data_IF_503764423134
#
_entry.id   IF_503764423134
#
_cell.length_a   1.000
_cell.length_b   1.000
_cell.length_c   1.000
_cell.angle_alpha   90.00
_cell.angle_beta   90.00
_cell.angle_gamma   90.00
#
_symmetry.space_group_name_H-M   'P 1'
#
loop_
_entity.id
_entity.type
_entity.pdbx_description
1 polymer ?
#
# COMPACT_ATOMS: atom_id res chain seq x y z
N UNK A 1 -2.44 -1.78 -3.98
CA UNK A 1 -3.28 -0.84 -4.58
C UNK A 1 -1.47 0.12 -5.15
N UNK A 2 -1.25 0.42 -3.64
CA UNK A 2 -0.23 1.50 -3.16
C UNK A 2 1.88 0.91 -4.31
N UNK A 3 1.57 -0.18 -4.15
CA UNK A 3 2.68 -0.50 -5.13
C UNK A 3 2.44 -0.46 -6.59
N UNK A 4 1.08 -0.85 -6.87
CA UNK A 4 1.14 -0.28 -8.46
C UNK A 4 1.52 0.62 -8.59
N UNK A 5 1.13 1.72 -7.89
CA UNK A 5 1.03 3.04 -7.92
C UNK A 5 2.29 3.81 -8.63
N UNK A 6 2.68 3.13 -6.91
CA UNK A 6 4.58 3.65 -7.51
C UNK A 6 5.47 3.19 -8.44
N UNK A 7 4.79 1.28 -8.83
CA UNK A 7 5.41 1.30 -10.15
C UNK A 7 5.14 2.07 -11.43
N UNK A 8 3.74 2.28 -11.31
CA UNK A 8 3.34 3.40 -12.60
C UNK A 8 3.63 4.27 -12.58
N UNK A 9 4.21 5.24 -11.70
CA UNK A 9 4.88 6.95 -10.95
C UNK A 9 6.43 6.47 -11.69
N UNK A 10 7.20 5.16 -11.29
CA UNK A 10 8.41 5.07 -11.52
C UNK A 10 8.48 4.61 -12.82
N UNK A 11 7.51 5.13 -14.07
CA UNK A 11 7.23 4.26 -15.27
C UNK A 11 7.33 3.11 -15.59
N UNK A 12 6.93 2.05 -14.79
CA UNK A 12 6.20 1.13 -15.23
C UNK A 12 4.96 0.97 -16.40
N UNK A 13 5.53 0.61 -17.46
CA UNK A 13 4.66 0.23 -18.99
C UNK A 13 3.47 -0.96 -18.90
N UNK A 14 3.99 -1.97 -17.62
CA UNK A 14 2.67 -2.65 -17.58
C UNK A 14 3.15 -3.98 -16.04
N UNK A 15 1.75 -4.28 -15.91
CA UNK A 15 1.95 -4.87 -14.70
C UNK A 15 0.88 -6.43 -14.50
N UNK A 16 1.79 -7.35 -14.30
CA UNK A 16 1.80 -8.90 -14.73
C UNK A 16 1.47 -9.56 -12.73
N UNK A 17 0.50 -10.17 -13.16
CA UNK A 17 0.27 -11.50 -11.49
C UNK A 17 1.14 -12.79 -11.78
N UNK A 18 1.49 -13.21 -11.12
CA UNK A 18 2.21 -14.77 -10.76
C UNK A 18 1.23 -15.80 -11.11
N UNK A 19 -0.12 -15.60 -11.07
CA UNK A 19 -1.23 -16.29 -10.80
C UNK A 19 -1.02 -16.36 -12.97
N UNK A 20 -1.17 -15.52 -13.65
CA UNK A 20 -1.18 -15.67 -15.32
C UNK A 20 -0.75 -16.51 -16.13
N UNK A 21 -1.33 -16.79 -16.94
CA UNK A 21 -1.12 -17.85 -17.98
C UNK A 21 0.13 -17.37 -18.71
N UNK A 22 1.26 -18.31 -18.78
CA UNK A 22 2.35 -18.30 -19.51
C UNK A 22 2.00 -17.66 -20.81
N UNK A 23 1.11 -17.81 -21.84
CA UNK A 23 1.04 -17.68 -23.28
C UNK A 23 0.64 -15.72 -22.73
N UNK A 24 -0.58 -15.43 -22.42
CA UNK A 24 -0.64 -13.82 -21.37
C UNK A 24 0.13 -12.99 -21.51
N UNK A 25 1.07 -14.12 -20.63
CA UNK A 25 2.72 -13.19 -20.03
C UNK A 25 3.51 -12.75 -21.40
N UNK A 26 3.76 -13.91 -22.20
CA UNK A 26 4.06 -13.80 -23.53
C UNK A 26 3.72 -12.71 -24.66
N UNK A 27 2.16 -12.97 -24.22
CA UNK A 27 1.49 -11.32 -25.32
C UNK A 27 1.94 -10.21 -24.49
N UNK A 28 1.60 -9.94 -22.97
CA UNK A 28 1.70 -9.07 -22.49
C UNK A 28 3.28 -8.30 -22.26
N UNK A 29 4.36 -8.99 -22.66
CA UNK A 29 5.66 -8.41 -22.74
C UNK A 29 5.71 -8.46 -24.32
N UNK A 30 5.09 -9.18 -24.70
CA UNK A 30 5.33 -7.93 -26.68
C UNK A 30 4.38 -7.04 -26.62
N UNK A 31 3.17 -7.02 -26.31
CA UNK A 31 2.91 -5.92 -26.38
C UNK A 31 3.45 -4.44 -25.70
N UNK A 32 4.11 -4.05 -24.64
CA UNK A 32 4.70 -3.52 -24.11
C UNK A 32 5.87 -3.15 -24.91
N UNK A 33 6.67 -4.08 -25.37
CA UNK A 33 7.79 -4.06 -26.19
C UNK A 33 7.32 -3.18 -27.64
N UNK A 34 5.84 -3.33 -27.84
CA UNK A 34 5.54 -2.35 -29.21
C UNK A 34 4.79 -0.91 -28.49
N UNK A 35 5.22 -0.91 -27.48
CA UNK A 35 5.03 0.67 -26.81
C UNK A 35 3.67 0.91 -26.33
N UNK A 36 3.17 -0.32 -25.95
CA UNK A 36 1.76 -0.26 -25.52
C UNK A 36 1.39 -0.33 -23.96
N UNK A 37 0.52 0.16 -22.90
CA UNK A 37 0.62 0.12 -21.74
C UNK A 37 -0.82 -1.31 -21.72
N UNK A 38 -0.05 -1.95 -20.63
CA UNK A 38 -0.70 -3.13 -19.86
C UNK A 38 -1.03 -3.35 -18.78
N UNK A 39 -2.16 -3.41 -18.10
CA UNK A 39 -2.22 -3.41 -16.81
C UNK A 39 -3.64 -4.51 -16.79
N UNK A 40 -3.92 -5.68 -15.99
CA UNK A 40 -4.64 -6.25 -15.81
C UNK A 40 -6.41 -5.84 -15.01
N UNK A 41 -7.06 -6.04 -16.08
CA UNK A 41 -8.60 -5.07 -15.40
C UNK A 41 -8.72 -5.02 -13.90
N UNK A 42 -8.81 -5.85 -13.25
CA UNK A 42 -8.51 -6.10 -11.87
C UNK A 42 -7.79 -5.63 -10.91
N UNK A 43 -6.44 -5.40 -11.30
CA UNK A 43 -5.70 -4.20 -10.83
C UNK A 43 -5.91 -2.91 -11.32
N UNK A 44 -6.46 -2.86 -12.41
CA UNK A 44 -7.19 -1.03 -12.65
C UNK A 44 -8.40 -0.89 -12.08
N UNK A 45 -9.07 -1.60 -11.68
CA UNK A 45 -10.44 -1.59 -10.97
C UNK A 45 -9.77 -1.03 -9.53
N UNK A 46 -8.74 -1.68 -9.04
CA UNK A 46 -8.40 -1.61 -7.56
C UNK A 46 -7.80 -0.31 -7.19
N UNK A 47 -7.24 0.64 -8.58
CA UNK A 47 -6.14 1.30 -8.47
C UNK A 47 -7.64 3.05 -8.68
N UNK A 48 -8.68 2.81 -9.36
CA UNK A 48 -9.82 3.21 -9.58
C UNK A 48 -10.19 3.65 -8.41
N UNK A 49 -10.47 2.56 -7.18
CA UNK A 49 -11.19 2.38 -6.26
C UNK A 49 -10.64 3.68 -4.71
N UNK A 50 -9.25 3.45 -5.07
CA UNK A 50 -8.63 4.52 -4.36
C UNK A 50 -7.99 5.49 -4.88
N UNK A 51 -8.09 5.76 -6.21
CA UNK A 51 -7.98 7.27 -6.87
C UNK A 51 -8.65 8.35 -6.08
N UNK A 52 -7.46 9.21 -5.84
CA UNK A 52 -7.71 10.62 -4.74
C UNK A 52 -7.66 10.38 -3.34
N UNK A 53 -7.75 8.97 -2.72
CA UNK A 53 -7.61 8.79 -1.03
C UNK A 53 -6.17 9.74 -1.09
N UNK A 54 -6.20 10.16 0.47
CA UNK A 54 -5.25 10.84 0.50
C UNK A 54 -3.85 9.73 1.11
N UNK A 55 -2.69 9.59 0.86
CA UNK A 55 -1.75 8.70 0.68
C UNK A 55 -1.10 8.88 2.24
N UNK A 56 -0.92 7.66 2.81
CA UNK A 56 -0.03 7.69 4.49
C UNK A 56 1.15 8.61 3.93
N UNK A 57 2.21 9.71 5.38
CA UNK A 57 3.12 10.23 5.32
C UNK A 57 4.45 9.09 5.73
N UNK A 58 5.20 9.73 5.35
CA UNK A 58 6.45 8.88 5.70
C UNK A 58 6.15 8.34 7.77
N UNK A 59 5.65 9.70 8.41
CA UNK A 59 5.52 8.98 9.40
C UNK A 59 4.70 7.82 9.88
N UNK A 60 3.43 8.71 9.51
CA UNK A 60 2.54 7.24 9.44
C UNK A 60 3.25 5.98 9.22
N UNK A 61 3.50 5.84 8.24
CA UNK A 61 4.05 4.50 7.28
C UNK A 61 4.84 4.04 8.39
N UNK A 62 6.02 4.64 9.25
CA UNK A 62 6.83 4.70 10.13
C UNK A 62 6.03 3.64 11.47
N UNK A 63 4.83 4.27 11.91
CA UNK A 63 4.25 4.17 12.96
C UNK A 63 3.04 2.77 12.45
N UNK A 64 2.90 3.05 11.35
CA UNK A 64 2.25 2.01 10.85
C UNK A 64 2.81 0.16 10.53
N UNK A 65 4.41 0.26 10.13
CA UNK A 65 5.03 -0.38 10.01
C UNK A 65 5.54 -1.30 11.38
N UNK A 66 6.21 -0.18 12.24
CA UNK A 66 5.92 -0.66 13.90
C UNK A 66 4.81 -1.25 14.20
N UNK A 67 4.06 -0.95 14.03
CA UNK A 67 2.31 -1.28 14.71
C UNK A 67 1.74 -2.98 14.20
N UNK A 68 2.07 -3.10 12.87
CA UNK A 68 2.08 -4.68 12.55
C UNK A 68 3.15 -5.12 12.88
N UNK A 69 4.12 -5.05 13.16
CA UNK A 69 5.27 -6.07 14.30
C UNK A 69 4.75 -6.53 15.75
N UNK A 70 3.61 -5.65 15.75
CA UNK A 70 2.93 -6.17 17.36
C UNK A 70 3.45 -4.95 18.17
N UNK A 71 3.96 -4.63 18.18
CA UNK A 71 4.39 -3.09 19.14
C UNK A 71 3.45 -2.18 19.50
N UNK A 72 3.28 -1.94 20.91
CA UNK A 72 2.36 -1.25 21.87
C UNK A 72 2.60 0.47 21.04
N UNK A 73 2.05 1.16 21.46
CA UNK A 73 2.08 2.38 21.00
C UNK A 73 3.58 3.02 22.11
N UNK A 74 3.45 2.66 23.41
CA UNK A 74 4.54 2.68 24.33
C UNK A 74 6.18 2.31 23.10
N UNK A 75 6.10 1.14 22.74
CA UNK A 75 7.39 0.65 22.05
C UNK A 75 7.51 1.10 21.21
N UNK A 76 6.53 1.38 20.53
CA UNK A 76 7.12 2.64 19.13
C UNK A 76 7.68 3.89 18.82
N UNK A 77 6.86 4.66 20.35
CA UNK A 77 7.61 6.06 20.58
C UNK A 77 8.50 5.84 21.25
N UNK A 78 9.43 4.94 21.99
CA UNK A 78 10.59 4.65 22.10
C UNK A 78 11.49 4.22 20.78
N UNK A 79 10.91 3.14 19.90
CA UNK A 79 11.59 3.35 18.56
C UNK A 79 11.62 4.25 17.60
N UNK A 80 11.16 5.26 17.43
CA UNK A 80 11.11 6.45 16.97
C UNK A 80 11.03 8.00 17.56
N UNK A 81 11.94 7.97 18.55
CA UNK A 81 12.28 8.53 19.71
C UNK A 81 11.07 9.81 19.74
N UNK A 82 9.67 10.04 20.20
CA UNK A 82 8.90 10.55 20.16
C UNK A 82 7.95 10.28 21.22
N UNK A 83 7.02 11.15 22.09
CA UNK A 83 5.86 10.71 23.44
C UNK A 83 5.22 10.04 22.71
N UNK A 84 4.80 8.95 23.71
CA UNK A 84 3.35 8.18 23.03
C UNK A 84 2.16 8.95 22.80
N UNK A 85 1.67 10.12 23.32
CA UNK A 85 0.44 10.92 22.64
C UNK A 85 1.10 10.97 21.01
N UNK A 86 2.20 11.42 20.62
CA UNK A 86 2.44 11.79 19.17
C UNK A 86 2.04 10.32 18.55
N UNK A 87 2.82 8.97 19.14
CA UNK A 87 2.28 7.61 18.08
C UNK A 87 0.54 7.83 18.07
N UNK A 88 -0.50 8.07 19.52
CA UNK A 88 -1.91 8.29 19.20
C UNK A 88 -2.07 8.53 18.25
N UNK A 89 -2.07 9.91 18.45
CA UNK A 89 -2.50 11.28 16.94
C UNK A 89 -2.06 10.42 15.94
N UNK A 90 -0.72 9.73 15.74
CA UNK A 90 -0.38 9.28 14.11
C UNK A 90 -1.43 8.23 13.99
N UNK A 91 -1.51 7.11 14.93
CA UNK A 91 -2.71 6.34 14.78
C UNK A 91 -3.92 6.33 14.54
N UNK A 92 -4.91 8.04 15.03
CA UNK A 92 -5.81 7.96 14.80
C UNK A 92 -5.80 8.84 13.20
N UNK A 93 -4.81 9.35 12.55
CA UNK A 93 -4.72 9.97 11.41
C UNK A 93 -4.94 8.22 10.37
N UNK A 94 -4.09 7.49 11.08
CA UNK A 94 -3.62 6.60 9.70
C UNK A 94 -5.26 6.09 9.92
N UNK A 95 -6.28 5.67 10.95
CA UNK A 95 -7.39 4.80 10.38
C UNK A 95 -8.32 5.72 10.04
N UNK A 96 -8.16 7.35 9.87
CA UNK A 96 -9.35 8.17 9.57
C UNK A 96 -8.87 7.85 8.10
N UNK A 97 -7.75 8.20 7.77
CA UNK A 97 -6.90 7.56 5.86
C UNK A 97 -7.67 6.34 5.41
N UNK A 98 -7.40 5.73 5.81
CA UNK A 98 -8.30 4.13 6.02
C UNK A 98 -9.29 4.02 5.86
N UNK A 99 -9.50 4.82 6.52
CA UNK A 99 -11.71 4.44 6.92
C UNK A 99 -11.39 3.03 8.01
N UNK A 100 -11.01 3.05 8.34
CA UNK A 100 -10.43 2.00 9.93
C UNK A 100 -11.30 2.74 11.38
N UNK A 101 -12.17 1.61 11.38
CA UNK A 101 -12.74 1.62 13.18
C UNK A 101 -11.79 1.17 14.54
N UNK A 102 -11.19 0.41 13.87
CA UNK A 102 -9.96 -0.07 14.78
C UNK A 102 -8.46 -0.70 14.33
N UNK A 103 -7.79 -0.20 15.29
CA UNK A 103 -6.23 -0.66 14.72
C UNK A 103 -5.79 -1.89 14.02
N UNK A 104 -6.93 -3.10 14.54
CA UNK A 104 -6.69 -4.36 13.89
C UNK A 104 -7.24 -3.99 12.23
N UNK A 105 -8.33 -3.72 12.15
CA UNK A 105 -9.01 -3.37 10.84
C UNK A 105 -7.95 -2.26 9.92
N UNK A 106 -7.07 -1.14 10.56
CA UNK A 106 -6.57 -0.51 10.17
C UNK A 106 -4.88 -1.29 9.50
N UNK A 107 -4.49 -2.14 10.21
CA UNK A 107 -3.58 -3.00 9.67
C UNK A 107 -4.23 -3.95 8.64
N UNK A 108 -5.38 -4.50 8.81
CA UNK A 108 -6.29 -5.29 7.62
C UNK A 108 -5.77 -4.63 6.17
N UNK A 109 -6.14 -3.54 6.38
CA UNK A 109 -6.61 -2.51 4.75
C UNK A 109 -5.22 -2.15 4.70
N UNK A 110 -4.40 -1.76 5.58
CA UNK A 110 -3.07 -1.60 4.67
C UNK A 110 -2.32 -2.59 4.05
N UNK A 111 -2.45 -3.74 4.83
CA UNK A 111 -1.91 -4.94 4.35
C UNK A 111 -2.39 -5.36 3.08
N UNK A 112 -3.56 -5.05 3.02
CA UNK A 112 -4.10 -5.21 1.43
C UNK A 112 -4.23 -4.16 0.59
N UNK A 113 -3.43 -2.77 0.90
CA UNK A 113 -3.43 -1.92 0.29
C UNK A 113 -2.03 -1.73 -0.34
N UNK A 114 -0.96 -2.59 0.34
CA UNK A 114 0.15 -2.72 0.09
C UNK A 114 1.02 -1.83 0.69
N UNK A 115 0.52 -1.50 1.83
CA UNK A 115 1.65 -0.21 2.76
C UNK A 115 2.77 -1.25 3.50
N UNK A 116 1.97 -2.28 4.04
CA UNK A 116 3.20 -2.90 4.49
C UNK A 116 2.85 -4.70 4.42
N UNK A 117 3.64 -5.36 4.68
CA UNK A 117 3.82 -6.84 4.13
C UNK A 117 3.37 -7.71 6.11
N UNK A 118 2.39 -8.27 6.03
CA UNK A 118 1.93 -8.98 7.41
C UNK A 118 3.05 -10.11 7.35
#
# INVERSE_FOLDING_TARGET
DVEIKRALEAGAQGYLLKSMPSEQMVETIRQVHAGKKRIPPEIAAQLVEHLGEESLSTRELEVLRHASEGNRNRDIARKLFVAEETVKVHMKHIMQKLGAADRTQAMAIAARRGFIHL
#
